data_IF_754971659996
#
_entry.id   IF_754971659996
#
_cell.length_a   1.000
_cell.length_b   1.000
_cell.length_c   1.000
_cell.angle_alpha   90.00
_cell.angle_beta   90.00
_cell.angle_gamma   90.00
#
_symmetry.space_group_name_H-M   'P 1'
#
loop_
_entity.id
_entity.type
_entity.pdbx_description
1 polymer ?
#
# COMPACT_ATOMS: atom_id res chain seq x y z
N UNK A 1 26.75 7.38 -28.22
CA UNK A 1 25.96 7.99 -28.18
C UNK A 1 26.21 9.34 -26.68
N UNK A 2 26.10 10.30 -27.04
CA UNK A 2 26.56 11.29 -25.70
C UNK A 2 25.06 10.81 -24.47
N UNK A 3 25.35 11.14 -22.87
CA UNK A 3 24.49 11.18 -22.18
C UNK A 3 23.53 12.74 -22.56
N UNK A 4 24.53 13.61 -22.58
CA UNK A 4 23.55 14.60 -22.79
C UNK A 4 22.60 14.88 -23.78
N UNK A 5 22.88 13.83 -24.88
CA UNK A 5 21.65 13.82 -26.05
C UNK A 5 20.94 13.14 -25.84
N UNK A 6 21.12 12.21 -24.89
CA UNK A 6 20.08 11.30 -24.91
C UNK A 6 18.51 12.00 -23.84
N UNK A 7 19.16 12.61 -22.57
CA UNK A 7 18.81 13.48 -21.74
C UNK A 7 17.74 14.73 -22.50
N UNK A 8 18.54 14.98 -23.04
CA UNK A 8 18.09 16.29 -24.06
C UNK A 8 16.64 15.58 -24.70
N UNK A 9 16.66 14.81 -26.06
CA UNK A 9 15.78 14.05 -26.70
C UNK A 9 15.05 13.68 -25.67
N UNK A 10 15.12 12.82 -24.40
CA UNK A 10 14.07 12.54 -24.04
C UNK A 10 12.88 13.23 -23.03
N UNK A 11 14.12 14.82 -22.74
CA UNK A 11 12.68 15.62 -22.32
C UNK A 11 12.45 16.44 -23.37
N UNK A 12 12.57 16.65 -25.14
CA UNK A 12 11.64 16.77 -26.04
C UNK A 12 10.94 15.85 -26.18
N UNK A 13 10.68 14.48 -26.02
CA UNK A 13 10.05 13.44 -26.15
C UNK A 13 8.76 13.71 -25.28
N UNK A 14 9.14 14.02 -23.95
CA UNK A 14 8.42 14.37 -23.20
C UNK A 14 7.19 15.48 -23.21
N UNK A 15 8.27 16.53 -23.55
CA UNK A 15 6.94 18.14 -23.77
C UNK A 15 6.26 17.38 -24.94
N UNK A 16 7.10 16.73 -26.73
CA UNK A 16 5.81 16.66 -27.35
C UNK A 16 4.90 15.97 -27.12
N UNK A 17 4.61 14.98 -26.79
CA UNK A 17 3.78 14.57 -25.73
C UNK A 17 3.43 14.17 -24.34
N UNK A 18 3.42 15.69 -23.96
CA UNK A 18 2.89 15.89 -22.71
C UNK A 18 1.23 15.66 -22.65
N UNK A 19 0.33 16.18 -23.34
CA UNK A 19 -0.87 16.22 -23.39
C UNK A 19 -1.21 14.36 -23.37
N UNK A 20 -0.69 13.87 -24.54
CA UNK A 20 -1.08 12.65 -24.49
C UNK A 20 -0.73 11.65 -23.18
N UNK A 21 0.49 11.83 -22.71
CA UNK A 21 0.48 11.53 -21.17
C UNK A 21 0.48 11.56 -20.46
N UNK A 22 -0.75 12.82 -20.05
CA UNK A 22 -1.11 13.18 -18.99
C UNK A 22 -2.83 12.38 -19.61
N UNK A 23 -3.25 12.56 -20.83
CA UNK A 23 -4.51 11.78 -21.09
C UNK A 23 -4.38 10.66 -20.67
N UNK A 24 -3.45 9.88 -21.10
CA UNK A 24 -3.55 8.38 -20.46
C UNK A 24 -2.72 8.44 -19.30
N UNK A 25 -2.42 9.00 -18.51
CA UNK A 25 -2.49 8.98 -16.97
C UNK A 25 -4.18 9.19 -16.16
N UNK A 26 -4.35 9.98 -16.86
CA UNK A 26 -6.03 9.72 -16.17
C UNK A 26 -6.98 9.25 -16.93
N UNK A 27 -6.73 8.37 -17.97
CA UNK A 27 -7.45 6.75 -18.26
C UNK A 27 -7.15 5.85 -17.49
N UNK A 28 -5.77 5.63 -17.01
CA UNK A 28 -5.45 4.93 -16.20
C UNK A 28 -6.24 5.01 -14.79
N UNK A 29 -5.83 6.79 -14.01
CA UNK A 29 -6.53 6.34 -13.17
C UNK A 29 -8.16 6.48 -12.73
N UNK A 30 -9.12 6.45 -14.05
CA UNK A 30 -10.34 6.05 -13.98
C UNK A 30 -10.28 4.80 -14.05
N UNK A 31 -9.87 3.79 -14.78
CA UNK A 31 -9.78 2.42 -14.99
C UNK A 31 -9.41 1.71 -13.10
N UNK A 32 -8.49 2.02 -12.68
CA UNK A 32 -7.88 2.28 -11.51
C UNK A 32 -9.26 2.18 -10.31
N UNK A 33 -9.87 3.39 -10.14
CA UNK A 33 -11.10 4.01 -9.49
C UNK A 33 -12.29 2.84 -9.78
N UNK A 34 -12.67 2.63 -11.49
CA UNK A 34 -13.14 1.72 -12.04
C UNK A 34 -13.27 0.52 -11.00
N UNK A 35 -11.96 -0.15 -11.50
CA UNK A 35 -11.67 -1.67 -11.25
C UNK A 35 -11.88 -1.80 -9.49
N UNK A 36 -11.46 -0.80 -8.59
CA UNK A 36 -11.77 -0.97 -7.42
C UNK A 36 -13.61 -0.82 -7.22
N UNK A 37 -13.98 0.01 -7.68
CA UNK A 37 -15.19 -0.44 -7.27
C UNK A 37 -16.10 -1.31 -7.73
N UNK A 38 -15.42 -1.83 -9.15
CA UNK A 38 -16.15 -3.13 -9.49
C UNK A 38 -15.78 -4.07 -8.46
N UNK A 39 -14.82 -4.43 -7.86
CA UNK A 39 -13.90 -5.75 -7.19
C UNK A 39 -15.00 -5.08 -5.91
N UNK A 40 -15.24 -3.91 -5.23
CA UNK A 40 -15.66 -3.46 -4.29
C UNK A 40 -17.26 -4.40 -4.05
N UNK A 41 -17.85 -4.54 -5.34
CA UNK A 41 -19.34 -4.14 -5.33
C UNK A 41 -19.19 -5.93 -5.59
N UNK A 42 -18.37 -6.79 -6.15
CA UNK A 42 -18.23 -8.22 -6.11
C UNK A 42 -17.76 -8.68 -4.72
N UNK A 43 -17.33 -8.10 -4.07
CA UNK A 43 -16.87 -8.52 -2.78
C UNK A 43 -18.30 -8.25 -1.75
N UNK A 44 -18.95 -6.97 -2.07
CA UNK A 44 -19.68 -7.03 -1.17
C UNK A 44 -21.14 -8.09 -1.63
N UNK A 45 -20.96 -8.52 -2.78
CA UNK A 45 -22.31 -9.50 -3.07
C UNK A 45 -21.81 -10.47 -3.00
N UNK A 46 -20.52 -11.27 -2.73
CA UNK A 46 -19.86 -12.36 -2.22
C UNK A 46 -20.28 -12.07 -0.56
N UNK A 47 -20.62 -13.60 0.07
CA UNK A 47 -20.77 -13.39 1.18
C UNK A 47 -19.28 -14.20 1.65
N UNK A 48 -18.83 -12.72 1.50
CA UNK A 48 -17.48 -13.04 2.45
C UNK A 48 -17.08 -13.19 4.03
N UNK A 49 -17.61 -14.67 3.80
CA UNK A 49 -17.18 -15.72 5.45
C UNK A 49 -15.64 -15.18 5.86
N UNK A 50 -15.65 -14.11 6.69
CA UNK A 50 -13.81 -14.21 7.43
C UNK A 50 -14.06 -15.32 8.21
N UNK A 51 -12.88 -16.17 7.82
CA UNK A 51 -12.52 -17.09 8.48
C UNK A 51 -11.33 -16.38 9.84
N UNK A 52 -12.62 -15.98 11.22
CA UNK A 52 -12.43 -15.68 12.69
C UNK A 52 -11.96 -16.94 13.17
N UNK A 53 -10.61 -17.74 13.65
CA UNK A 53 -10.40 -18.67 14.52
C UNK A 53 -11.18 -19.61 13.36
N UNK A 54 -10.62 -19.70 12.82
CA UNK A 54 -10.89 -20.70 11.21
C UNK A 54 -12.26 -21.86 11.59
N UNK A 55 -13.40 -20.59 11.61
CA UNK A 55 -14.90 -20.52 11.84
C UNK A 55 -15.36 -19.39 10.80
N UNK A 56 -16.36 -19.73 9.59
CA UNK A 56 -16.74 -18.83 8.53
C UNK A 56 -17.76 -17.68 9.21
N UNK A 57 -17.96 -16.68 9.48
CA UNK A 57 -18.60 -15.86 10.37
C UNK A 57 -18.88 -14.88 9.35
N UNK A 58 -20.10 -14.36 9.00
CA UNK A 58 -20.66 -13.59 7.80
C UNK A 58 -20.33 -12.26 8.40
N UNK A 59 -20.44 -11.12 7.56
CA UNK A 59 -19.76 -9.16 7.70
C UNK A 59 -20.70 -8.87 8.53
N UNK A 60 -22.30 -9.05 8.39
CA UNK A 60 -23.29 -8.81 9.10
C UNK A 60 -23.05 -8.85 10.53
N UNK A 61 -23.03 -10.44 10.47
CA UNK A 61 -22.41 -10.71 12.34
C UNK A 61 -20.97 -9.97 13.24
N UNK A 62 -20.06 -9.70 11.88
CA UNK A 62 -18.62 -8.87 12.39
C UNK A 62 -19.23 -7.14 12.39
N UNK A 63 -19.91 -6.75 11.99
CA UNK A 63 -20.73 -5.58 12.15
C UNK A 63 -21.64 -5.50 13.47
N UNK A 64 -22.67 -6.63 13.58
CA UNK A 64 -23.18 -6.46 14.85
C UNK A 64 -21.95 -6.67 16.05
N UNK A 65 -21.48 -7.37 15.96
CA UNK A 65 -20.25 -8.06 16.92
C UNK A 65 -19.48 -6.33 17.57
N UNK A 66 -19.35 -5.92 16.30
CA UNK A 66 -18.41 -4.46 16.48
C UNK A 66 -19.14 -3.66 16.95
N UNK A 67 -20.15 -3.15 16.56
CA UNK A 67 -21.85 -1.94 17.32
C UNK A 67 -21.57 -2.83 18.68
N UNK A 68 -22.08 -4.05 18.82
CA UNK A 68 -22.06 -4.28 20.45
C UNK A 68 -20.89 -3.95 21.04
N UNK A 69 -19.86 -4.92 21.18
CA UNK A 69 -18.80 -4.23 21.67
C UNK A 69 -18.54 -2.99 21.83
N UNK A 70 -18.69 -2.17 21.04
CA UNK A 70 -17.94 -0.58 20.76
C UNK A 70 -19.15 -0.15 22.57
N UNK A 71 -21.02 -0.07 22.09
CA UNK A 71 -21.53 -0.21 23.35
C UNK A 71 -21.17 -0.66 24.73
N UNK A 72 -20.39 -1.96 24.32
CA UNK A 72 -20.16 -2.23 25.68
C UNK A 72 -18.64 -1.86 26.81
N UNK A 73 -17.95 -1.60 25.38
CA UNK A 73 -16.28 -0.88 26.28
C UNK A 73 -16.56 0.56 26.18
N UNK A 74 -17.56 1.49 25.77
CA UNK A 74 -17.80 2.61 26.09
C UNK A 74 -18.26 3.10 27.53
N UNK A 75 -19.06 1.40 28.24
CA UNK A 75 -19.76 1.39 29.22
C UNK A 75 -18.58 1.77 30.73
N UNK A 76 -19.35 1.47 31.78
CA UNK A 76 -18.66 1.61 32.79
C UNK A 76 -18.54 0.11 33.41
N UNK A 77 -17.02 -0.56 33.73
CA UNK A 77 -17.42 -1.57 34.27
C UNK A 77 -17.86 -1.64 36.00
N UNK A 78 -17.85 -3.14 36.27
CA UNK A 78 -18.03 -3.11 37.42
C UNK A 78 -16.67 -4.15 38.02
N UNK A 79 -16.53 -3.78 39.70
CA UNK A 79 -15.72 -5.05 40.08
C UNK A 79 -15.84 -5.15 41.62
N UNK A 80 -15.24 -6.06 42.23
CA UNK A 80 -14.36 -5.95 43.79
C UNK A 80 -13.19 -6.23 43.76
N UNK A 81 -12.50 -6.20 44.97
CA UNK A 81 -11.56 -6.96 45.10
C UNK A 81 -10.94 -7.80 46.86
N UNK A 82 -10.40 -8.57 46.55
CA UNK A 82 -10.35 -9.15 47.59
C UNK A 82 -8.41 -9.61 47.70
N UNK A 83 -8.04 -10.59 48.81
CA UNK A 83 -6.50 -11.03 49.10
C UNK A 83 -7.00 -12.92 49.22
N UNK A 84 -6.74 -13.21 48.84
CA UNK A 84 -6.52 -14.86 48.71
C UNK A 84 -5.49 -15.60 48.87
N UNK A 85 -5.30 -16.17 50.51
CA UNK A 85 -4.10 -16.71 51.28
C UNK A 85 -4.70 -18.41 51.65
N UNK A 86 -3.56 -19.35 51.59
CA UNK A 86 -3.63 -20.61 52.13
C UNK A 86 -3.73 -20.38 53.51
N UNK A 87 -4.08 -21.38 54.31
CA UNK A 87 -4.15 -21.78 55.86
C UNK A 87 -2.19 -21.71 56.31
N UNK A 88 -1.59 -21.67 55.11
CA UNK A 88 -0.09 -21.92 55.57
C UNK A 88 0.42 -20.12 55.52
N UNK A 89 -0.49 -19.37 54.95
CA UNK A 89 -0.20 -17.86 54.48
C UNK A 89 0.36 -17.89 53.38
N UNK A 90 0.53 -18.57 52.63
CA UNK A 90 0.71 -18.41 50.94
C UNK A 90 -0.17 -17.73 50.57
N UNK A 91 0.29 -16.95 49.47
CA UNK A 91 -0.23 -15.69 48.36
C UNK A 91 -0.80 -16.48 47.35
N UNK A 92 -2.27 -15.86 46.89
CA UNK A 92 -2.46 -16.96 45.39
C UNK A 92 -2.06 -15.93 44.49
N UNK A 93 -1.58 -15.91 43.60
CA UNK A 93 -0.82 -15.03 43.00
C UNK A 93 -1.31 -15.29 41.25
N UNK A 94 -1.96 -16.32 40.80
CA UNK A 94 -2.24 -16.49 39.49
C UNK A 94 -4.11 -15.75 39.39
N UNK A 95 -3.77 -14.95 39.05
CA UNK A 95 -5.24 -14.16 38.69
C UNK A 95 -6.00 -14.70 37.30
N UNK A 96 -5.01 -14.78 36.37
CA UNK A 96 -5.27 -15.47 35.22
C UNK A 96 -6.58 -16.77 35.40
N UNK A 97 -6.62 -17.25 36.07
CA UNK A 97 -6.81 -18.67 35.86
C UNK A 97 -8.39 -18.19 36.71
N UNK A 98 -8.84 -16.84 37.15
CA UNK A 98 -9.97 -16.31 37.23
C UNK A 98 -11.05 -16.02 36.06
N UNK A 99 -10.32 -15.80 34.77
CA UNK A 99 -10.54 -15.57 33.44
C UNK A 99 -11.11 -16.70 32.86
N UNK A 100 -10.47 -17.43 32.60
CA UNK A 100 -10.73 -18.28 32.22
C UNK A 100 -11.97 -19.56 32.59
N UNK A 101 -11.80 -19.29 33.68
CA UNK A 101 -12.92 -20.43 35.08
C UNK A 101 -14.19 -19.05 34.34
N UNK A 102 -14.02 -18.06 34.79
CA UNK A 102 -15.71 -17.18 34.95
C UNK A 102 -15.99 -17.00 33.55
N UNK A 103 -15.14 -17.25 32.27
CA UNK A 103 -15.43 -17.02 31.61
C UNK A 103 -15.97 -18.85 30.58
N UNK A 104 -16.15 -19.87 31.31
CA UNK A 104 -15.88 -21.32 30.59
C UNK A 104 -17.21 -21.21 30.58
N UNK A 105 -18.03 -22.44 29.81
CA UNK A 105 -19.32 -22.44 29.38
C UNK A 105 -20.52 -22.55 30.42
N UNK A 106 -19.76 -23.49 31.16
CA UNK A 106 -20.48 -23.87 32.07
C UNK A 106 -20.72 -22.53 33.46
N UNK A 107 -19.96 -21.99 33.44
CA UNK A 107 -19.78 -20.95 34.89
C UNK A 107 -20.60 -19.97 34.24
N UNK A 108 -19.98 -19.33 33.24
CA UNK A 108 -21.37 -18.44 32.56
C UNK A 108 -22.77 -18.76 32.47
N UNK A 109 -23.29 -19.99 32.50
CA UNK A 109 -24.62 -20.32 32.46
C UNK A 109 -24.75 -20.32 33.48
N UNK A 110 -24.50 -20.20 34.98
CA UNK A 110 -24.36 -20.37 36.04
C UNK A 110 -24.80 -18.65 36.44
N UNK A 111 -23.99 -17.91 35.87
CA UNK A 111 -23.93 -16.65 36.20
C UNK A 111 -24.94 -15.76 35.45
N UNK A 112 -25.27 -16.57 34.59
CA UNK A 112 -26.33 -15.56 33.67
C UNK A 112 -27.25 -15.93 34.46
N UNK A 113 -27.78 -17.26 34.72
CA UNK A 113 -28.94 -17.54 35.45
C UNK A 113 -29.32 -16.64 36.85
N UNK A 114 -28.12 -16.46 37.56
CA UNK A 114 -27.86 -15.99 38.97
C UNK A 114 -28.40 -14.21 38.50
N UNK A 115 -27.54 -13.81 37.57
CA UNK A 115 -27.65 -12.17 37.25
C UNK A 115 -28.55 -11.49 36.17
N UNK A 116 -29.10 -12.44 35.50
CA UNK A 116 -29.90 -12.58 34.34
C UNK A 116 -29.47 -11.42 32.75
N UNK A 117 -28.21 -11.03 32.91
CA UNK A 117 -27.50 -10.94 31.77
C UNK A 117 -26.40 -11.90 30.84
N UNK A 118 -26.73 -11.72 29.89
CA UNK A 118 -26.81 -12.67 28.72
C UNK A 118 -24.69 -12.15 28.55
N UNK A 119 -24.12 -12.95 29.46
CA UNK A 119 -22.40 -12.98 29.51
C UNK A 119 -21.82 -13.13 27.93
N UNK A 120 -22.68 -15.02 27.81
CA UNK A 120 -22.08 -15.19 26.39
C UNK A 120 -21.75 -14.55 25.20
N UNK A 121 -22.88 -14.05 25.12
CA UNK A 121 -23.33 -12.62 23.95
C UNK A 121 -21.82 -11.85 24.12
N UNK A 122 -21.47 -10.73 24.55
CA UNK A 122 -20.00 -10.87 24.93
C UNK A 122 -18.81 -11.44 24.74
N UNK A 123 -18.62 -13.04 25.13
CA UNK A 123 -17.80 -13.81 24.95
C UNK A 123 -17.94 -13.71 23.35
N UNK A 124 -19.08 -14.14 23.05
CA UNK A 124 -18.96 -14.60 21.26
C UNK A 124 -18.51 -13.44 20.39
N UNK A 125 -18.92 -12.30 20.89
CA UNK A 125 -19.14 -11.09 19.99
C UNK A 125 -16.91 -11.02 20.09
N UNK A 126 -16.78 -10.93 21.43
CA UNK A 126 -15.04 -10.75 21.39
C UNK A 126 -14.44 -12.14 20.58
N UNK A 127 -14.76 -12.90 20.38
CA UNK A 127 -14.68 -14.16 19.23
C UNK A 127 -14.92 -13.92 18.00
N UNK A 128 -15.91 -13.36 17.64
CA UNK A 128 -16.15 -12.82 16.24
C UNK A 128 -15.12 -11.70 15.55
N UNK A 129 -14.60 -11.35 16.78
CA UNK A 129 -14.14 -9.69 16.56
C UNK A 129 -12.56 -10.62 16.86
N UNK A 130 -12.08 -11.42 16.70
CA UNK A 130 -10.46 -12.47 16.69
C UNK A 130 -10.21 -11.80 18.42
N UNK A 131 -10.60 -11.38 19.06
CA UNK A 131 -10.14 -10.71 20.53
C UNK A 131 -10.17 -12.27 21.62
N UNK A 132 -9.37 -12.97 21.39
CA UNK A 132 -9.27 -14.21 22.06
C UNK A 132 -8.44 -13.84 23.51
N UNK A 133 -8.73 -14.87 24.62
CA UNK A 133 -8.15 -14.33 25.71
C UNK A 133 -6.86 -14.70 25.61
N UNK A 134 -5.54 -14.03 25.89
CA UNK A 134 -4.05 -14.08 25.91
C UNK A 134 -3.54 -13.34 27.09
N UNK A 135 -2.12 -13.49 27.03
CA UNK A 135 -0.96 -12.86 28.17
C UNK A 135 -1.57 -11.35 27.67
N UNK A 136 -1.90 -11.03 26.47
CA UNK A 136 -2.09 -9.66 26.02
C UNK A 136 -3.36 -9.10 26.33
N UNK A 137 -4.38 -9.65 26.20
CA UNK A 137 -6.11 -9.35 26.51
C UNK A 137 -6.53 -10.47 27.01
N UNK A 138 -7.27 -9.88 28.35
CA UNK A 138 -8.08 -10.61 29.28
C UNK A 138 -9.31 -10.66 29.59
N UNK A 139 -9.62 -10.09 28.42
CA UNK A 139 -11.23 -10.23 27.61
C UNK A 139 -12.42 -9.35 28.69
N UNK A 140 -13.92 -9.65 28.57
CA UNK A 140 -14.43 -8.83 29.19
C UNK A 140 -14.85 -9.35 30.91
N UNK A 141 -14.06 -10.33 31.19
CA UNK A 141 -14.49 -10.74 32.88
C UNK A 141 -12.87 -11.41 32.69
N UNK A 142 -12.08 -9.98 33.59
CA UNK A 142 -10.67 -10.12 34.02
C UNK A 142 -10.13 -10.47 35.19
N UNK A 143 -9.68 -10.71 35.87
CA UNK A 143 -8.98 -11.09 36.88
C UNK A 143 -7.15 -10.21 37.30
N UNK A 144 -7.34 -9.02 37.15
CA UNK A 144 -5.74 -8.03 37.45
C UNK A 144 -5.22 -8.27 39.14
N UNK A 145 -4.29 -8.98 38.92
CA UNK A 145 -3.88 -9.08 40.34
C UNK A 145 -2.77 -7.59 39.97
N UNK A 146 -2.15 -6.84 41.19
CA UNK A 146 -1.91 -5.78 42.12
C UNK A 146 -0.41 -6.66 42.51
N UNK A 147 1.16 -6.49 42.11
CA UNK A 147 2.15 -7.31 42.17
C UNK A 147 2.85 -6.83 43.53
N UNK A 148 2.27 -5.62 43.96
CA UNK A 148 3.08 -4.63 45.06
C UNK A 148 1.65 -5.30 46.44
N UNK A 149 0.72 -5.39 46.04
CA UNK A 149 -0.09 -5.97 47.08
C UNK A 149 -0.77 -7.21 46.95
N UNK A 150 -1.09 -7.59 46.48
CA UNK A 150 -0.99 -9.08 46.37
C UNK A 150 -2.58 -8.94 45.94
N UNK A 151 -3.53 -7.77 45.93
CA UNK A 151 -4.80 -7.71 45.89
C UNK A 151 -5.28 -8.23 44.11
N UNK A 152 -6.44 -8.97 44.17
CA UNK A 152 -6.94 -9.50 43.35
C UNK A 152 -7.97 -8.55 42.59
N UNK A 153 -7.95 -7.63 41.99
CA UNK A 153 -9.44 -7.10 41.43
C UNK A 153 -10.23 -7.98 40.40
N UNK A 154 -11.46 -8.47 40.09
CA UNK A 154 -12.40 -8.54 39.67
C UNK A 154 -13.12 -8.01 38.74
N UNK A 155 -12.61 -7.70 37.58
CA UNK A 155 -13.10 -6.58 36.14
C UNK A 155 -14.58 -7.37 35.67
N UNK A 156 -15.34 -6.65 35.47
CA UNK A 156 -16.50 -7.06 34.48
C UNK A 156 -17.43 -6.31 33.88
N UNK A 157 -16.91 -5.91 32.66
CA UNK A 157 -17.87 -5.68 31.56
C UNK A 157 -18.10 -6.25 30.45
N UNK A 158 -19.38 -6.64 30.43
CA UNK A 158 -19.96 -7.25 29.80
C UNK A 158 -21.06 -6.51 28.82
N UNK A 159 -21.53 -5.76 29.40
CA UNK A 159 -22.97 -4.88 28.81
C UNK A 159 -22.67 -3.78 28.72
N UNK A 160 -23.88 -3.17 27.69
CA UNK A 160 -23.76 -1.25 27.86
C UNK A 160 -24.59 -0.66 28.66
N UNK A 161 -25.14 -1.59 29.88
CA UNK A 161 -25.32 -1.07 31.05
C UNK A 161 -25.03 -1.08 32.40
N UNK A 162 -23.85 -0.54 33.17
CA UNK A 162 -23.57 -0.23 34.40
C UNK A 162 -24.13 -1.28 34.96
N UNK A 163 -25.42 -1.06 35.46
CA UNK A 163 -26.44 -2.02 36.40
C UNK A 163 -25.99 -3.27 36.22
N UNK A 164 -25.91 -3.92 35.25
CA UNK A 164 -26.04 -5.64 34.54
C UNK A 164 -24.48 -5.63 34.97
N UNK A 165 -23.34 -5.09 34.62
CA UNK A 165 -22.23 -5.77 34.90
C UNK A 165 -22.20 -5.35 36.47
N UNK A 166 -22.63 -4.37 37.08
CA UNK A 166 -23.00 -4.81 38.90
C UNK A 166 -23.73 -5.97 39.26
N UNK A 167 -24.54 -6.37 38.72
CA UNK A 167 -25.22 -7.71 38.84
C UNK A 167 -24.48 -8.84 38.67
N UNK A 168 -23.62 -8.93 37.34
CA UNK A 168 -22.84 -10.09 37.01
C UNK A 168 -21.37 -9.95 38.09
N UNK A 169 -20.57 -8.57 38.32
CA UNK A 169 -20.22 -8.83 39.41
C UNK A 169 -20.30 -9.59 40.65
N UNK A 170 -21.65 -8.76 41.32
CA UNK A 170 -21.84 -9.53 42.21
C UNK A 170 -22.28 -11.30 42.32
N UNK A 171 -23.10 -11.94 41.20
CA UNK A 171 -22.99 -13.56 40.88
C UNK A 171 -21.83 -13.75 41.26
N UNK A 172 -20.63 -13.31 40.54
CA UNK A 172 -19.46 -13.80 40.36
C UNK A 172 -18.77 -14.26 42.18
N UNK A 173 -18.74 -12.71 42.88
CA UNK A 173 -18.57 -12.39 44.36
C UNK A 173 -19.39 -13.48 45.43
N UNK A 174 -20.84 -13.66 45.10
CA UNK A 174 -21.90 -14.95 45.47
C UNK A 174 -21.12 -16.63 45.19
N UNK A 175 -20.95 -16.32 44.32
CA UNK A 175 -20.05 -17.68 43.47
C UNK A 175 -19.08 -18.17 44.04
N UNK A 176 -17.82 -17.05 44.88
CA UNK A 176 -16.62 -17.42 45.54
C UNK A 176 -17.45 -17.72 46.81
N UNK A 177 -18.17 -16.84 47.82
CA UNK A 177 -18.69 -16.87 48.66
C UNK A 177 -19.07 -18.16 49.20
N UNK A 178 -20.19 -18.52 48.02
CA UNK A 178 -20.43 -20.29 48.23
C UNK A 178 -19.48 -21.72 47.92
N UNK A 179 -18.04 -21.44 47.87
CA UNK A 179 -17.50 -21.85 47.76
C UNK A 179 -17.38 -22.80 46.29
N UNK A 180 -17.97 -22.15 45.50
CA UNK A 180 -17.93 -23.28 44.25
C UNK A 180 -16.82 -22.69 42.96
N UNK A 181 -15.81 -22.08 43.37
CA UNK A 181 -14.36 -21.60 43.12
C UNK A 181 -13.46 -23.02 43.25
N UNK A 182 -13.46 -24.09 42.74
CA UNK A 182 -12.31 -25.30 43.20
C UNK A 182 -11.13 -24.75 43.63
N UNK A 183 -10.05 -24.07 42.80
CA UNK A 183 -8.92 -23.60 43.09
C UNK A 183 -8.78 -23.10 44.23
N UNK A 184 -9.73 -22.32 44.90
CA UNK A 184 -9.88 -21.65 45.81
C UNK A 184 -10.66 -22.53 47.35
N UNK A 185 -10.70 -23.91 47.28
CA UNK A 185 -11.16 -24.05 48.56
C UNK A 185 -10.34 -24.18 49.55
N UNK A 186 -9.26 -23.98 49.77
CA UNK A 186 -8.26 -24.19 50.81
C UNK A 186 -8.05 -22.64 50.43
N UNK A 187 -8.44 -21.58 50.48
CA UNK A 187 -7.97 -20.15 50.07
C UNK A 187 -9.19 -19.26 51.71
N UNK A 188 -7.92 -18.62 52.73
CA UNK A 188 -9.19 -17.56 52.96
C UNK A 188 -9.39 -16.64 52.04
N UNK A 189 -10.36 -15.66 51.56
CA UNK A 189 -10.71 -14.91 51.06
C UNK A 189 -10.68 -13.41 51.77
N UNK A 190 -10.27 -12.35 51.59
CA UNK A 190 -10.30 -11.57 52.73
C UNK A 190 -10.65 -10.29 51.64
N UNK A 191 -12.16 -9.81 51.22
CA UNK A 191 -12.56 -8.70 50.27
C UNK A 191 -12.00 -7.42 51.00
N UNK A 192 -11.19 -6.37 49.84
CA UNK A 192 -11.03 -5.05 50.53
C UNK A 192 -12.26 -4.08 49.81
N UNK A 193 -12.40 -4.15 48.67
CA UNK A 193 -13.57 -3.30 48.11
C UNK A 193 -14.51 -4.03 48.08
N UNK A 194 -15.86 -3.67 48.44
CA UNK A 194 -17.06 -4.34 47.31
C UNK A 194 -17.39 -4.22 46.34
N UNK A 195 -18.17 -4.74 46.24
CA UNK A 195 -18.68 -4.87 45.00
C UNK A 195 -19.58 -3.11 44.16
N UNK A 196 -18.85 -2.58 43.49
CA UNK A 196 -19.39 -1.62 42.95
C UNK A 196 -19.16 -1.28 41.44
N UNK A 197 -19.80 -0.34 41.19
CA UNK A 197 -19.90 0.26 39.60
C UNK A 197 -18.45 1.41 39.73
N UNK A 198 -17.97 1.33 39.00
CA UNK A 198 -16.73 2.15 38.77
C UNK A 198 -15.24 1.01 37.97
N UNK A 199 -13.90 1.88 37.55
CA UNK A 199 -12.84 1.05 37.12
C UNK A 199 -11.87 1.09 38.33
N UNK A 200 -11.08 0.59 38.95
CA UNK A 200 -10.77 0.53 40.55
C UNK A 200 -8.97 0.37 40.11
N UNK A 201 -9.08 -0.11 38.83
CA UNK A 201 -7.72 -0.57 38.09
C UNK A 201 -7.07 0.73 37.44
N UNK A 202 -6.03 0.77 37.76
CA UNK A 202 -5.05 1.68 36.67
C UNK A 202 -5.12 1.27 35.12
N UNK A 203 -5.89 1.67 34.10
CA UNK A 203 -5.39 1.13 33.00
C UNK A 203 -4.21 1.35 32.05
N UNK A 204 -3.52 2.26 32.94
CA UNK A 204 -2.12 2.58 31.99
C UNK A 204 -1.30 1.73 32.24
N UNK A 205 -1.94 1.52 34.17
CA UNK A 205 -0.58 0.13 34.39
C UNK A 205 -1.08 -1.51 33.78
N UNK A 206 -2.10 -1.50 33.35
CA UNK A 206 -2.80 -2.81 32.87
C UNK A 206 -3.53 -2.63 31.20
N UNK A 207 -2.35 -2.43 30.29
CA UNK A 207 -3.35 -2.06 29.05
C UNK A 207 -3.97 -3.26 28.20
N UNK A 208 -3.87 -4.64 29.49
CA UNK A 208 -4.19 -5.60 29.00
C UNK A 208 -5.94 -6.01 28.81
N UNK A 209 -6.98 -5.01 29.49
CA UNK A 209 -8.30 -5.21 29.42
C UNK A 209 -8.66 -4.31 28.86
N UNK A 210 -10.67 -4.77 28.24
CA UNK A 210 -10.66 -3.97 27.12
C UNK A 210 -11.20 -2.59 27.62
N UNK A 211 -10.93 -1.67 26.47
CA UNK A 211 -11.31 -0.11 26.75
C UNK A 211 -12.26 0.12 25.64
N UNK A 212 -12.28 1.55 25.35
CA UNK A 212 -13.08 2.09 24.03
C UNK A 212 -11.85 1.90 22.99
N UNK A 213 -10.59 2.26 23.40
CA UNK A 213 -9.81 1.77 22.39
C UNK A 213 -9.65 1.02 22.11
N UNK A 214 -10.11 -0.83 22.50
CA UNK A 214 -9.54 -1.72 22.04
C UNK A 214 -9.94 -2.57 20.68
N UNK A 215 -11.30 -2.25 20.15
CA UNK A 215 -11.80 -2.19 18.61
C UNK A 215 -10.81 -1.57 17.66
N UNK A 216 -10.35 -0.52 18.17
CA UNK A 216 -9.93 0.08 16.78
C UNK A 216 -8.32 -0.54 16.32
N UNK A 217 -7.68 -1.16 17.52
CA UNK A 217 -6.99 -1.61 17.35
C UNK A 217 -6.82 -3.23 16.73
N UNK A 218 -7.93 -3.78 16.78
CA UNK A 218 -8.06 -5.45 15.93
C UNK A 218 -9.23 -5.25 15.20
N UNK A 219 -9.92 -4.30 15.06
CA UNK A 219 -10.40 -4.24 13.22
C UNK A 219 -8.82 -5.05 12.16
N UNK A 220 -9.58 -5.78 11.29
CA UNK A 220 -8.75 -5.58 10.05
C UNK A 220 -9.52 -5.06 9.91
N UNK A 221 -9.13 -3.17 9.53
CA UNK A 221 -9.55 -2.01 8.76
C UNK A 221 -9.06 -2.78 7.49
N UNK A 222 -10.00 -3.19 6.63
CA UNK A 222 -10.36 -2.72 5.60
C UNK A 222 -10.68 -1.35 5.60
N UNK A 223 -9.97 -0.59 6.25
CA UNK A 223 -9.63 1.09 5.83
C UNK A 223 -9.57 0.88 4.28
N UNK A 224 -10.10 0.55 3.55
CA UNK A 224 -10.19 1.24 1.50
C UNK A 224 -9.78 2.10 1.99
N UNK A 225 -8.90 2.56 1.73
CA UNK A 225 -7.89 4.00 1.45
C UNK A 225 -8.78 4.52 0.40
N UNK A 226 -9.21 5.76 1.17
CA UNK A 226 -10.44 6.25 0.12
C UNK A 226 -10.32 6.70 -1.57
N UNK A 227 -10.89 6.40 -2.61
CA UNK A 227 -11.36 6.01 -3.47
C UNK A 227 -10.59 6.93 -4.46
N UNK A 228 -9.81 8.27 -3.71
CA UNK A 228 -9.28 9.14 -4.95
C UNK A 228 -7.73 8.67 -4.51
N UNK A 229 -7.23 7.96 -3.34
CA UNK A 229 -6.16 7.75 -3.74
C UNK A 229 -5.43 6.48 -4.61
N UNK A 230 -6.48 5.71 -4.75
CA UNK A 230 -6.31 4.77 -5.95
C UNK A 230 -6.39 5.42 -6.94
N UNK A 231 -6.97 6.61 -7.45
CA UNK A 231 -6.37 7.48 -8.55
C UNK A 231 -5.26 8.02 -8.57
N UNK A 232 -4.60 8.99 -7.18
CA UNK A 232 -3.81 9.14 -7.55
C UNK A 232 -2.50 8.09 -7.61
N UNK A 233 -2.74 6.87 -6.95
CA UNK A 233 -1.79 6.10 -7.61
C UNK A 233 -1.94 5.62 -8.78
N UNK A 234 -2.93 5.22 -9.21
CA UNK A 234 -3.61 5.07 -10.60
C UNK A 234 -2.85 6.24 -11.69
N UNK A 235 -2.85 7.51 -10.90
CA UNK A 235 -2.07 8.77 -11.95
C UNK A 235 -0.77 8.34 -12.34
N UNK A 236 -0.05 8.02 -11.22
CA UNK A 236 1.29 8.02 -11.23
C UNK A 236 1.65 6.89 -11.75
N UNK A 237 1.02 5.91 -11.75
CA UNK A 237 1.70 4.53 -12.70
C UNK A 237 1.01 4.83 -14.08
N UNK A 238 -0.22 5.72 -14.31
CA UNK A 238 -0.35 6.12 -15.85
C UNK A 238 0.97 7.07 -16.23
N UNK A 239 0.96 7.73 -15.64
CA UNK A 239 2.33 8.98 -16.50
C UNK A 239 3.46 7.71 -16.74
N UNK A 240 3.94 6.61 -15.72
CA UNK A 240 5.10 5.88 -16.28
C UNK A 240 4.69 5.05 -17.43
N UNK A 241 3.47 4.19 -17.33
CA UNK A 241 2.90 3.75 -18.70
C UNK A 241 2.87 3.85 -19.56
N UNK A 242 1.97 5.54 -20.17
CA UNK A 242 2.12 6.29 -21.13
C UNK A 242 3.59 6.83 -21.89
N UNK A 243 4.40 7.14 -21.14
CA UNK A 243 5.35 7.60 -21.10
C UNK A 243 6.18 5.86 -21.70
N UNK A 244 6.02 4.63 -21.54
CA UNK A 244 6.47 3.80 -21.72
C UNK A 244 6.03 2.96 -23.42
N UNK A 245 4.50 3.10 -23.22
CA UNK A 245 3.86 2.91 -24.50
C UNK A 245 4.24 3.56 -25.41
N UNK A 246 4.19 5.02 -25.37
CA UNK A 246 4.34 6.54 -26.31
C UNK A 246 6.15 5.79 -26.84
N UNK A 247 6.94 5.54 -25.88
CA UNK A 247 8.24 5.24 -26.12
C UNK A 247 8.21 4.08 -27.27
N UNK A 248 7.92 2.93 -26.48
CA UNK A 248 7.75 1.68 -27.77
C UNK A 248 7.21 2.40 -29.24
N UNK A 249 6.10 2.48 -28.86
CA UNK A 249 5.03 2.88 -30.32
C UNK A 249 6.77 3.40 -31.27
N UNK A 250 6.93 4.62 -30.72
CA UNK A 250 8.09 5.50 -31.61
C UNK A 250 9.10 4.83 -31.51
N UNK A 251 9.44 3.75 -30.95
CA UNK A 251 10.92 2.49 -31.18
C UNK A 251 10.11 2.10 -32.42
N UNK A 252 9.63 1.03 -32.61
CA UNK A 252 8.70 0.54 -33.78
C UNK A 252 8.17 1.47 -35.17
N UNK A 253 7.97 2.67 -34.56
CA UNK A 253 7.82 3.84 -35.77
C UNK A 253 9.18 3.40 -37.21
N UNK A 254 8.85 3.66 -38.19
CA UNK A 254 9.35 3.50 -39.40
C UNK A 254 10.64 5.27 -39.45
N UNK A 255 9.95 5.92 -39.43
CA UNK A 255 10.54 7.12 -39.59
C UNK A 255 11.36 7.58 -37.95
N UNK A 256 12.47 8.37 -38.33
CA UNK A 256 13.05 8.71 -37.52
C UNK A 256 13.03 9.96 -36.68
N UNK A 257 12.25 10.24 -35.24
CA UNK A 257 12.07 11.76 -34.83
C UNK A 257 12.91 12.23 -33.60
N UNK A 258 13.23 11.19 -32.96
CA UNK A 258 14.45 11.64 -32.34
C UNK A 258 15.57 10.91 -32.25
N UNK A 259 16.75 11.64 -31.78
CA UNK A 259 17.97 10.52 -31.92
C UNK A 259 18.04 9.54 -31.32
N UNK A 260 17.58 9.03 -30.54
CA UNK A 260 17.53 7.48 -29.83
C UNK A 260 16.37 6.76 -30.83
N UNK A 261 16.25 7.16 -31.93
CA UNK A 261 15.78 6.24 -32.83
C UNK A 261 16.57 5.17 -33.90
N UNK A 262 17.78 5.93 -33.59
CA UNK A 262 18.77 4.84 -34.64
C UNK A 262 20.51 5.03 -34.01
N UNK A 263 21.21 4.34 -34.05
CA UNK A 263 22.24 4.08 -33.52
C UNK A 263 23.43 4.41 -34.26
N UNK A 264 24.40 5.38 -33.73
CA UNK A 264 26.05 5.68 -34.09
C UNK A 264 26.98 5.75 -32.72
N UNK A 265 28.27 5.48 -33.52
CA UNK A 265 29.02 4.85 -32.97
C UNK A 265 29.47 6.27 -32.02
N UNK A 266 30.51 5.48 -31.04
CA UNK A 266 31.51 7.28 -30.20
C UNK A 266 32.51 7.79 -30.92
N UNK A 267 32.79 7.52 -32.40
CA UNK A 267 33.56 7.72 -33.26
C UNK A 267 32.93 8.84 -34.62
N UNK A 268 31.51 8.65 -34.42
CA UNK A 268 30.87 9.91 -35.30
C UNK A 268 30.22 11.03 -34.69
N UNK A 269 30.65 12.21 -35.58
CA UNK A 269 30.10 13.04 -34.99
C UNK A 269 28.65 13.66 -35.12
N UNK A 270 28.16 14.32 -34.01
CA UNK A 270 26.68 14.09 -34.41
C UNK A 270 26.36 15.60 -34.21
N UNK A 271 25.48 16.75 -34.48
CA UNK A 271 24.79 17.40 -34.45
C UNK A 271 23.57 17.80 -34.15
N UNK A 272 22.82 18.38 -33.37
CA UNK A 272 21.38 18.12 -33.17
C UNK A 272 21.10 19.50 -33.68
N UNK A 273 20.42 19.63 -34.88
CA UNK A 273 20.19 21.46 -35.02
C UNK A 273 18.34 21.76 -34.80
N UNK A 274 18.13 22.86 -34.28
CA UNK A 274 16.49 23.20 -34.34
C UNK A 274 16.11 23.77 -36.16
N UNK A 275 15.29 23.56 -36.61
CA UNK A 275 15.39 23.79 -37.91
C UNK A 275 14.46 25.19 -37.87
N UNK A 276 13.70 25.52 -37.07
CA UNK A 276 12.97 27.20 -36.80
C UNK A 276 14.03 28.04 -36.30
N UNK A 277 15.08 27.59 -35.59
CA UNK A 277 15.91 28.40 -34.93
C UNK A 277 17.49 28.88 -35.36
N UNK A 278 17.46 27.90 -36.48
CA UNK A 278 19.08 27.41 -37.21
C UNK A 278 18.72 28.22 -38.35
N UNK A 279 19.18 28.86 -38.70
CA UNK A 279 19.58 29.83 -40.27
C UNK A 279 19.97 28.57 -41.42
N UNK A 280 19.41 28.78 -42.70
CA UNK A 280 19.65 27.68 -43.63
C UNK A 280 21.36 28.04 -44.23
N UNK A 281 21.37 29.33 -43.75
CA UNK A 281 23.30 29.37 -44.10
C UNK A 281 24.22 28.73 -43.01
N UNK A 282 23.62 28.97 -41.77
CA UNK A 282 24.39 27.44 -41.09
C UNK A 282 24.39 26.26 -41.04
N UNK A 283 23.11 25.71 -41.35
CA UNK A 283 23.08 24.47 -41.81
C UNK A 283 23.98 24.04 -42.96
N UNK A 284 24.05 24.90 -43.71
CA UNK A 284 24.57 24.64 -45.15
C UNK A 284 26.00 24.82 -44.86
N UNK A 285 26.61 25.56 -44.00
CA UNK A 285 28.15 25.66 -43.40
C UNK A 285 28.15 24.58 -42.66
N UNK A 286 27.18 24.04 -41.61
CA UNK A 286 27.90 22.63 -40.95
C UNK A 286 27.86 21.59 -42.32
N UNK A 287 26.83 21.45 -43.13
CA UNK A 287 27.00 20.24 -44.15
C UNK A 287 28.89 20.08 -45.11
N UNK A 288 28.79 21.50 -44.92
CA UNK A 288 29.97 22.09 -45.98
C UNK A 288 31.12 22.72 -45.93
N UNK A 289 31.20 22.41 -44.17
CA UNK A 289 32.09 23.11 -43.45
C UNK A 289 32.83 21.55 -43.20
N UNK A 290 34.45 21.71 -43.09
CA UNK A 290 35.89 22.44 -44.15
C UNK A 290 35.79 22.26 -45.77
N UNK A 291 35.73 23.43 -46.08
CA UNK A 291 35.96 23.81 -47.51
C UNK A 291 36.60 23.06 -48.99
N UNK A 292 37.52 22.51 -48.21
CA UNK A 292 38.48 21.27 -48.86
C UNK A 292 38.37 20.07 -48.37
N UNK A 293 37.11 19.33 -48.30
CA UNK A 293 36.97 18.01 -47.89
C UNK A 293 36.09 17.05 -49.33
N UNK A 294 36.83 16.01 -49.84
CA UNK A 294 35.79 15.85 -50.76
C UNK A 294 34.78 14.84 -49.33
N UNK A 295 33.67 15.16 -49.88
CA UNK A 295 32.50 14.48 -48.99
C UNK A 295 31.77 14.13 -49.98
N UNK A 296 30.65 13.14 -49.06
CA UNK A 296 29.61 12.40 -49.54
C UNK A 296 28.65 12.48 -49.05
N UNK A 297 27.87 13.60 -49.39
CA UNK A 297 25.90 14.11 -48.11
C UNK A 297 25.41 13.21 -49.54
N UNK A 298 24.62 12.60 -48.39
CA UNK A 298 23.49 11.45 -47.49
C UNK A 298 21.88 12.33 -47.40
N UNK A 299 20.95 12.31 -48.49
CA UNK A 299 19.87 12.98 -47.97
C UNK A 299 19.07 12.09 -48.64
N UNK A 300 17.31 11.29 -47.71
CA UNK A 300 16.59 10.89 -48.34
C UNK A 300 15.58 11.81 -49.27
N UNK A 301 15.85 13.42 -49.08
CA UNK A 301 14.87 14.23 -49.81
C UNK A 301 15.91 14.64 -50.28
N UNK A 302 15.46 14.66 -51.67
CA UNK A 302 16.07 15.20 -52.71
C UNK A 302 15.95 16.72 -53.03
N UNK A 303 15.30 17.00 -52.26
CA UNK A 303 14.72 18.47 -52.31
C UNK A 303 15.72 19.53 -51.54
N UNK A 304 16.39 18.91 -51.11
CA UNK A 304 17.27 20.06 -50.11
C UNK A 304 18.20 20.92 -50.87
N UNK A 305 18.33 22.13 -50.49
CA UNK A 305 18.77 22.97 -51.15
C UNK A 305 21.04 22.62 -50.76
N UNK A 306 21.33 21.73 -50.25
CA UNK A 306 22.76 21.32 -50.09
C UNK A 306 23.08 19.91 -50.74
N UNK A 307 21.91 19.43 -51.66
CA UNK A 307 22.23 18.33 -52.94
C UNK A 307 23.11 18.55 -53.95
N UNK A 308 24.10 18.95 -53.99
CA UNK A 308 25.33 18.93 -54.98
C UNK A 308 26.66 18.12 -54.53
N UNK A 309 27.05 17.43 -55.40
CA UNK A 309 27.62 15.77 -55.37
C UNK A 309 27.19 14.41 -54.62
N UNK A 310 26.94 13.71 -55.53
CA UNK A 310 27.44 13.60 -56.53
C UNK A 310 27.22 12.10 -57.03
N UNK A 311 26.69 11.40 -58.28
CA UNK A 311 26.29 10.31 -58.51
C UNK A 311 27.48 9.75 -59.41
N UNK A 312 28.80 10.06 -59.56
CA UNK A 312 30.36 9.27 -59.93
C UNK A 312 30.94 10.39 -58.93
N UNK A 313 31.73 9.58 -58.06
CA UNK A 313 32.94 10.17 -57.29
C UNK A 313 33.65 8.85 -56.58
N UNK A 314 34.47 8.59 -57.11
CA UNK A 314 35.23 7.64 -56.67
C UNK A 314 35.45 7.99 -55.38
N UNK A 315 35.14 6.65 -54.61
CA UNK A 315 35.38 6.26 -53.25
C UNK A 315 36.21 6.54 -52.36
N UNK A 316 37.44 6.13 -53.61
CA UNK A 316 39.00 5.84 -52.74
C UNK A 316 39.57 7.39 -52.61
N UNK A 317 38.64 8.49 -52.65
CA UNK A 317 39.53 9.96 -52.83
C UNK A 317 38.46 10.73 -51.44
N UNK A 318 37.60 9.88 -50.91
CA UNK A 318 36.37 10.36 -49.92
C UNK A 318 37.30 10.42 -49.19
N UNK A 319 36.67 11.67 -47.69
CA UNK A 319 37.64 11.92 -46.45
C UNK A 319 36.21 12.13 -45.71
N UNK A 320 35.67 11.87 -45.96
CA UNK A 320 34.14 12.08 -44.78
C UNK A 320 32.86 11.88 -45.83
N UNK A 321 31.90 11.33 -44.50
CA UNK A 321 30.47 11.01 -45.17
C UNK A 321 29.73 12.30 -44.06
N UNK A 322 28.18 12.77 -44.65
CA UNK A 322 27.75 13.54 -44.20
C UNK A 322 26.28 12.69 -44.26
N UNK A 323 25.52 12.57 -43.59
CA UNK A 323 23.76 12.35 -43.43
C UNK A 323 23.02 12.99 -42.65
N UNK A 324 22.41 13.60 -43.53
CA UNK A 324 21.52 14.32 -42.85
C UNK A 324 20.11 13.60 -42.93
N UNK A 325 19.70 13.93 -41.16
CA UNK A 325 18.25 13.54 -40.74
C UNK A 325 17.01 14.43 -40.37
N UNK A 326 16.13 14.20 -41.18
CA UNK A 326 15.19 15.14 -41.36
C UNK A 326 13.83 14.72 -39.88
N UNK A 327 13.82 15.10 -39.15
CA UNK A 327 13.10 14.47 -37.94
C UNK A 327 11.46 14.43 -38.27
N UNK A 328 10.90 13.13 -38.74
CA UNK A 328 9.36 12.65 -38.94
C UNK A 328 9.91 12.77 -40.29
N UNK A 329 10.71 12.07 -41.14
CA UNK A 329 10.70 12.31 -42.29
C UNK A 329 11.77 11.43 -42.63
N UNK A 330 12.77 11.43 -42.38
CA UNK A 330 13.86 10.58 -42.59
C UNK A 330 13.55 8.91 -42.31
N UNK A 331 13.02 7.72 -43.00
CA UNK A 331 12.96 6.62 -42.64
C UNK A 331 14.56 5.81 -41.61
N UNK A 332 13.92 4.84 -40.57
CA UNK A 332 15.03 4.27 -40.05
C UNK A 332 15.69 3.39 -40.68
N UNK A 333 15.19 2.23 -42.09
CA UNK A 333 15.44 1.75 -42.79
C UNK A 333 16.41 2.23 -44.04
N UNK A 334 16.28 3.54 -43.93
CA UNK A 334 17.14 4.59 -44.97
C UNK A 334 18.07 4.50 -44.64
N UNK A 335 18.51 5.28 -43.46
CA UNK A 335 18.98 5.58 -42.93
C UNK A 335 20.41 4.56 -42.28
N UNK A 336 19.65 3.23 -41.82
CA UNK A 336 20.34 1.80 -41.57
C UNK A 336 20.91 1.24 -42.91
N UNK A 337 20.91 1.23 -43.90
CA UNK A 337 21.21 1.09 -45.12
C UNK A 337 22.30 1.94 -45.47
N UNK A 338 22.58 2.86 -45.32
CA UNK A 338 23.45 4.06 -45.54
C UNK A 338 24.34 3.84 -44.53
N UNK A 339 24.27 4.06 -43.37
CA UNK A 339 25.05 3.60 -42.26
C UNK A 339 25.74 2.68 -42.20
N UNK A 340 25.22 1.18 -42.75
CA UNK A 340 26.03 0.13 -42.92
C UNK A 340 26.45 0.12 -44.22
N UNK A 341 26.40 0.92 -45.30
CA UNK A 341 27.16 0.84 -46.41
C UNK A 341 28.44 2.24 -45.88
N UNK A 342 28.56 2.73 -45.39
CA UNK A 342 29.55 3.68 -45.43
C UNK A 342 30.25 3.25 -43.87
N UNK A 343 30.14 2.45 -43.15
CA UNK A 343 31.06 1.52 -42.35
C UNK A 343 32.07 0.37 -43.41
N UNK A 344 31.60 0.62 -44.21
CA UNK A 344 32.32 -0.29 -45.38
C UNK A 344 34.26 0.20 -45.59
N UNK A 345 33.70 1.76 -45.13
CA UNK A 345 34.84 2.09 -46.05
C UNK A 345 35.60 3.46 -44.76
N UNK A 346 37.05 3.55 -44.66
CA UNK A 346 37.79 4.45 -43.73
C UNK A 346 37.23 5.75 -43.78
N UNK A 347 36.02 6.27 -44.10
CA UNK A 347 35.70 7.49 -43.77
C UNK A 347 35.24 8.14 -42.00
N UNK A 348 35.44 9.35 -42.02
CA UNK A 348 34.66 9.86 -40.96
C UNK A 348 33.39 10.32 -41.51
N UNK A 349 32.49 10.07 -39.84
CA UNK A 349 30.91 9.84 -40.51
C UNK A 349 30.79 11.53 -39.38
N UNK A 350 29.88 12.16 -40.10
CA UNK A 350 29.32 13.07 -39.74
C UNK A 350 27.59 13.03 -39.48
N UNK A 351 26.60 13.32 -38.40
CA UNK A 351 25.23 13.42 -38.51
C UNK A 351 24.29 14.14 -38.46
N UNK A 352 23.89 15.15 -39.08
CA UNK A 352 23.21 16.50 -39.23
C UNK A 352 21.75 16.13 -38.37
N UNK A 353 21.22 16.25 -37.82
CA UNK A 353 19.96 15.89 -37.32
C UNK A 353 18.78 17.06 -37.01
N UNK A 354 18.36 17.54 -37.96
CA UNK A 354 17.75 18.87 -38.04
C UNK A 354 16.13 18.11 -37.54
N UNK A 355 15.80 18.91 -36.51
CA UNK A 355 14.18 18.74 -35.59
C UNK A 355 13.45 19.97 -35.39
#
# INVERSE_FOLDING_TARGET
>A
MSLVTLISELWRFIKDHFLKIILGALLVAGLAMTGRQLLMNRLEHQDVSQLVNGQEVSQDEVEAASQFLQAVFASQPAGFSFVAYSEENSIFDNSFIFDEFFSSPAVVADLEAASGVPIQKAIDAEKIMGLTKTNEYRGVIAGVRDTSSNEIYIRVLVSADPKENLAVAQAIKNYIDQGRVPFMESLKVNYLNPVAIGEEINLEAYPIVPTEGTLIASMPSLAALPIWVYGVVGFVLGLFIATVVLFLAHLLGRKIVYAFDYSWDLDDSQFMLNQAKTSPAEIADLVTGPVNSQRLVLDQRTDSAYTGLTNQVDLDCLNEAVIIIQAGQTDKNWYQNQYKALQAYPLALRIVHLY
#
